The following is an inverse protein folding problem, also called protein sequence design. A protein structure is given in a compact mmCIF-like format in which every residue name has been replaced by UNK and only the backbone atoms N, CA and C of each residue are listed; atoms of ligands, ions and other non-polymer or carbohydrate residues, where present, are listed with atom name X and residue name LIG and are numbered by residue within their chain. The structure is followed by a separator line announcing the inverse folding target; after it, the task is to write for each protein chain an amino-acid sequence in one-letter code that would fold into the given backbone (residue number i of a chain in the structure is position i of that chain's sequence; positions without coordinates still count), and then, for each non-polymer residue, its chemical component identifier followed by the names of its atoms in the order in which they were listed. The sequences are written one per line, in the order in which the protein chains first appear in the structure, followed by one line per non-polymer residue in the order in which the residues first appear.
data_IF_052329231222
#
_entry.id   IF_052329231222
#
_cell.length_a   1.000
_cell.length_b   1.000
_cell.length_c   1.000
_cell.angle_alpha   90.00
_cell.angle_beta   90.00
_cell.angle_gamma   90.00
#
_symmetry.space_group_name_H-M   'P 1'
#
loop_
_entity.id
_entity.type
_entity.pdbx_description
1 polymer ?
#
# COMPACT_ATOMS: atom_id res chain seq x y z
N UNK A 1 30.38 -5.82 -44.45
CA UNK A 1 28.97 -5.64 -44.48
C UNK A 1 28.22 -7.28 -44.29
N UNK A 2 27.73 -7.00 -43.01
CA UNK A 2 27.17 -8.31 -42.84
C UNK A 2 25.73 -8.11 -43.15
N UNK A 3 25.51 -9.18 -43.82
CA UNK A 3 23.70 -9.43 -44.04
C UNK A 3 22.19 -9.55 -43.00
N UNK A 4 21.44 -9.16 -43.11
CA UNK A 4 20.52 -8.76 -41.77
C UNK A 4 20.12 -9.83 -42.22
N UNK A 5 19.47 -10.22 -41.13
CA UNK A 5 18.44 -11.93 -40.99
C UNK A 5 17.41 -11.88 -40.37
N UNK A 6 16.63 -12.23 -40.42
CA UNK A 6 14.94 -12.75 -39.32
C UNK A 6 15.29 -12.81 -38.03
N UNK A 7 16.19 -13.35 -37.56
CA UNK A 7 16.37 -13.93 -36.21
C UNK A 7 16.78 -12.29 -35.54
N UNK A 8 17.22 -11.36 -36.23
CA UNK A 8 18.16 -10.08 -35.56
C UNK A 8 17.19 -9.69 -35.07
N UNK A 9 15.76 -9.96 -35.41
CA UNK A 9 14.57 -9.10 -34.42
C UNK A 9 13.81 -9.49 -33.40
N UNK A 10 14.38 -10.68 -33.24
CA UNK A 10 14.25 -11.76 -32.13
C UNK A 10 15.24 -10.92 -31.01
N UNK A 11 15.82 -10.33 -30.72
CA UNK A 11 16.34 -10.03 -28.81
C UNK A 11 14.96 -9.83 -28.15
N UNK A 12 14.13 -10.63 -26.83
CA UNK A 12 13.64 -10.09 -26.04
C UNK A 12 13.98 -9.15 -25.36
N UNK A 13 14.34 -7.57 -25.16
CA UNK A 13 14.96 -7.22 -24.45
C UNK A 13 13.71 -6.89 -23.36
N UNK A 14 13.79 -7.15 -21.80
CA UNK A 14 13.17 -6.63 -21.19
C UNK A 14 12.15 -5.61 -20.76
N UNK A 15 11.26 -5.32 -21.09
CA UNK A 15 10.42 -3.81 -21.43
C UNK A 15 9.81 -3.93 -20.37
N UNK A 16 10.74 -3.76 -19.12
CA UNK A 16 9.77 -3.90 -17.81
C UNK A 16 8.26 -2.44 -17.83
N UNK A 17 7.02 -1.96 -18.37
CA UNK A 17 6.07 -1.22 -17.67
C UNK A 17 6.41 -0.87 -17.22
N UNK A 18 6.75 -1.39 -15.53
CA UNK A 18 6.45 -0.86 -14.25
C UNK A 18 7.68 0.20 -14.02
N UNK A 19 9.37 0.50 -14.64
CA UNK A 19 10.11 0.88 -14.14
C UNK A 19 9.67 2.37 -15.13
N UNK A 20 8.80 2.09 -16.07
CA UNK A 20 8.68 3.41 -16.36
C UNK A 20 7.45 4.34 -15.93
N UNK A 21 8.04 5.35 -14.92
CA UNK A 21 6.72 5.36 -13.81
C UNK A 21 5.88 6.91 -14.35
N UNK A 22 6.03 7.69 -15.47
CA UNK A 22 5.26 8.47 -16.54
C UNK A 22 4.19 7.43 -17.12
N UNK A 23 4.31 6.50 -17.98
CA UNK A 23 3.89 5.45 -18.50
C UNK A 23 2.62 4.92 -17.58
N UNK A 24 2.78 4.63 -16.47
CA UNK A 24 2.27 4.25 -15.40
C UNK A 24 1.17 5.10 -14.93
N UNK A 25 1.58 5.87 -14.44
CA UNK A 25 1.22 7.08 -14.11
C UNK A 25 -0.35 7.88 -14.92
N UNK A 26 0.25 7.86 -15.93
CA UNK A 26 -0.68 8.44 -17.27
C UNK A 26 -1.66 7.38 -17.83
N UNK A 27 -1.30 6.09 -17.65
CA UNK A 27 -2.09 5.14 -17.77
C UNK A 27 -3.45 4.72 -17.08
N UNK A 28 -3.08 4.91 -15.48
CA UNK A 28 -3.99 5.10 -14.51
C UNK A 28 -4.86 6.20 -14.59
N UNK A 29 -4.37 7.40 -15.01
CA UNK A 29 -5.09 8.88 -14.94
C UNK A 29 -5.39 8.92 -15.91
N UNK A 30 -5.73 7.96 -16.99
CA UNK A 30 -6.31 8.35 -18.57
C UNK A 30 -7.47 7.58 -18.86
N UNK A 31 -6.98 5.79 -18.01
CA UNK A 31 -8.17 4.82 -18.47
C UNK A 31 -9.07 4.70 -17.12
N UNK A 32 -10.42 4.70 -17.18
CA UNK A 32 -11.06 4.12 -16.18
C UNK A 32 -10.99 2.48 -15.79
N UNK A 33 -10.04 1.64 -17.02
CA UNK A 33 -10.34 0.30 -16.51
C UNK A 33 -9.02 0.05 -15.73
N UNK A 34 -7.95 0.95 -15.95
CA UNK A 34 -6.66 0.86 -15.43
C UNK A 34 -6.97 0.87 -13.99
N UNK A 35 -7.51 2.19 -14.02
CA UNK A 35 -7.72 2.52 -12.45
C UNK A 35 -8.58 1.76 -11.78
N UNK A 36 -10.00 1.17 -12.60
CA UNK A 36 -10.21 -0.07 -11.60
C UNK A 36 -9.81 -1.13 -11.25
N UNK A 37 -8.71 -1.81 -12.19
CA UNK A 37 -7.38 -2.50 -12.23
C UNK A 37 -6.59 -2.31 -10.88
N UNK A 38 -6.14 -1.13 -10.61
CA UNK A 38 -5.23 -0.96 -9.46
C UNK A 38 -6.38 -0.76 -8.61
N UNK A 39 -7.08 -0.40 -8.06
CA UNK A 39 -8.42 0.31 -7.17
C UNK A 39 -9.17 -0.77 -6.25
N UNK A 40 -10.08 -1.24 -7.39
CA UNK A 40 -10.88 -2.02 -6.75
C UNK A 40 -10.61 -2.98 -5.41
N UNK A 41 -9.12 -4.12 -5.69
CA UNK A 41 -8.93 -4.72 -4.70
C UNK A 41 -8.72 -4.09 -3.41
N UNK A 42 -7.83 -3.01 -3.04
CA UNK A 42 -7.47 -1.97 -2.59
C UNK A 42 -8.67 -1.68 -1.68
N UNK A 43 -9.53 -1.18 -2.55
CA UNK A 43 -11.15 -0.76 -2.12
C UNK A 43 -11.92 -1.61 -1.36
N UNK A 44 -11.98 -3.01 -1.87
CA UNK A 44 -12.67 -3.99 -1.30
C UNK A 44 -12.05 -4.72 -0.39
N UNK A 45 -10.82 -4.67 -0.13
CA UNK A 45 -9.98 -5.65 1.11
C UNK A 45 -9.82 -4.42 2.49
N UNK A 46 -9.83 -3.34 2.04
CA UNK A 46 -9.50 -1.91 2.99
C UNK A 46 -11.23 -1.18 3.97
N UNK A 47 -12.21 -1.57 3.19
CA UNK A 47 -13.45 -1.17 3.23
C UNK A 47 -14.33 -1.61 4.31
N UNK A 48 -14.02 -3.13 4.85
CA UNK A 48 -14.46 -3.62 6.30
C UNK A 48 -13.63 -3.13 7.40
N UNK A 49 -12.25 -3.02 6.94
CA UNK A 49 -11.06 -3.42 8.06
C UNK A 49 -10.78 -4.70 8.17
N UNK A 50 -10.55 -4.88 9.49
CA UNK A 50 -10.35 -6.50 9.82
C UNK A 50 -11.25 -6.69 11.22
N UNK A 51 -11.25 -8.03 11.74
CA UNK A 51 -11.72 -7.91 12.97
C UNK A 51 -10.59 -8.88 13.80
N UNK A 52 -10.77 -8.04 15.45
CA UNK A 52 -9.52 -8.49 16.20
C UNK A 52 -10.39 -9.68 16.83
N UNK A 53 -9.45 -10.86 16.92
CA UNK A 53 -9.51 -12.01 17.63
C UNK A 53 -9.57 -13.25 18.46
N UNK A 54 -8.50 -11.98 19.30
CA UNK A 54 -7.60 -11.81 20.59
C UNK A 54 -8.70 -11.83 21.59
N UNK A 55 -8.77 -12.45 23.04
CA UNK A 55 -9.22 -12.37 24.53
C UNK A 55 -9.38 -10.84 24.97
N UNK A 56 -8.94 -10.03 24.40
CA UNK A 56 -9.92 -8.42 25.22
C UNK A 56 -11.01 -8.54 25.56
N UNK A 57 -10.78 -7.14 26.45
CA UNK A 57 -12.14 -7.22 26.48
C UNK A 57 -12.78 -6.63 26.04
N UNK A 58 -14.39 -6.65 25.81
CA UNK A 58 -15.32 -5.93 24.24
C UNK A 58 -14.99 -4.46 24.44
N UNK A 59 -14.88 -3.77 25.30
CA UNK A 59 -14.97 -2.12 25.44
C UNK A 59 -12.81 -2.24 25.14
N UNK A 60 -12.59 -2.57 25.29
CA UNK A 60 -10.71 -2.04 24.81
C UNK A 60 -11.31 -2.47 23.19
N UNK A 61 -11.34 -3.32 22.86
CA UNK A 61 -11.89 -3.68 20.99
C UNK A 61 -12.64 -2.62 20.25
N UNK A 62 -13.62 -2.28 21.51
CA UNK A 62 -14.38 -1.22 20.60
C UNK A 62 -13.59 0.20 20.62
N UNK A 63 -12.53 0.66 21.34
CA UNK A 63 -11.35 2.04 21.85
C UNK A 63 -10.13 1.76 21.01
N UNK A 64 -9.84 0.69 20.32
CA UNK A 64 -8.92 0.27 19.64
C UNK A 64 -9.46 0.33 18.49
N UNK A 65 -10.85 -0.49 17.65
CA UNK A 65 -11.36 0.05 16.52
C UNK A 65 -11.52 1.36 16.20
N UNK A 66 -12.32 1.89 17.12
CA UNK A 66 -12.81 3.57 16.84
C UNK A 66 -11.12 4.40 16.95
N UNK A 67 -10.20 4.02 17.49
CA UNK A 67 -8.85 4.71 17.27
C UNK A 67 -8.10 4.47 15.77
N UNK A 68 -8.52 3.35 15.26
CA UNK A 68 -8.19 3.11 14.05
C UNK A 68 -9.19 3.81 13.10
N UNK A 69 -10.42 4.01 12.89
CA UNK A 69 -11.01 4.57 12.03
C UNK A 69 -10.97 6.49 12.36
N UNK A 70 -10.65 6.80 13.38
CA UNK A 70 -10.16 7.93 14.07
C UNK A 70 -9.04 8.76 13.56
N UNK A 71 -8.18 7.76 13.24
CA UNK A 71 -6.63 8.11 12.91
C UNK A 71 -6.89 7.42 11.21
N UNK A 72 -8.19 7.67 10.29
CA UNK A 72 -7.96 6.59 9.17
C UNK A 72 -6.69 5.88 8.56
N UNK A 73 -6.72 4.78 9.65
CA UNK A 73 -5.59 3.53 9.51
C UNK A 73 -5.95 3.12 8.17
N UNK A 74 -6.89 2.68 7.90
CA UNK A 74 -7.57 1.92 6.23
C UNK A 74 -7.31 2.84 5.07
N UNK A 75 -7.98 4.38 5.00
CA UNK A 75 -7.51 4.94 3.93
C UNK A 75 -5.86 4.90 3.44
N UNK A 76 -5.47 5.60 4.72
CA UNK A 76 -3.75 5.45 4.60
C UNK A 76 -3.71 3.94 3.72
N UNK A 77 -3.40 3.08 4.43
CA UNK A 77 -3.50 1.55 3.83
C UNK A 77 -3.74 1.30 2.48
N UNK A 78 -5.22 1.86 2.37
CA UNK A 78 -5.52 1.59 0.91
C UNK A 78 -4.46 1.99 -0.07
N UNK A 79 -4.50 3.55 0.32
CA UNK A 79 -3.23 4.52 -0.36
C UNK A 79 -2.22 3.31 -0.52
N UNK A 80 -1.43 2.75 -0.15
CA UNK A 80 -0.07 2.20 0.18
C UNK A 80 -0.14 1.13 -0.69
N UNK A 81 -1.50 0.31 -0.73
CA UNK A 81 -2.00 -0.89 -1.28
C UNK A 81 -2.28 -0.30 -2.74
N UNK A 82 -2.39 0.91 -3.14
CA UNK A 82 -2.78 1.35 -4.58
C UNK A 82 -1.44 1.47 -5.09
N UNK A 83 -1.02 2.58 -4.81
CA UNK A 83 0.40 2.85 -4.93
C UNK A 83 1.54 1.61 -5.20
N UNK A 84 1.70 0.49 -4.30
CA UNK A 84 2.04 -1.01 -4.41
C UNK A 84 1.48 -1.46 -5.32
N UNK A 85 0.29 -1.75 -6.32
CA UNK A 85 -0.22 -2.38 -7.26
C UNK A 85 0.05 -1.08 -8.31
N UNK A 86 0.40 0.00 -8.35
CA UNK A 86 0.66 0.78 -9.52
C UNK A 86 2.15 0.90 -9.92
N UNK A 87 2.56 0.79 -9.03
CA UNK A 87 4.72 0.73 -8.98
C UNK A 87 5.25 -0.72 -8.79
N UNK A 88 4.72 -1.47 -8.13
CA UNK A 88 5.36 -2.50 -7.99
C UNK A 88 5.43 -2.66 -6.77
N UNK A 89 5.38 -1.60 -6.05
CA UNK A 89 5.92 -2.03 -4.20
C UNK A 89 5.43 -0.35 -3.62
N UNK A 90 5.36 -0.77 -2.81
CA UNK A 90 5.22 0.45 -1.78
C UNK A 90 5.35 0.16 0.14
N UNK A 91 5.90 1.83 0.59
CA UNK A 91 6.22 0.93 1.78
C UNK A 91 5.32 2.10 2.90
N UNK A 92 4.17 1.70 3.67
CA UNK A 92 3.64 2.94 4.95
C UNK A 92 4.58 2.64 5.68
N UNK A 93 4.55 4.04 6.64
CA UNK A 93 5.09 4.37 7.67
C UNK A 93 4.07 4.87 8.83
N UNK A 94 4.25 4.20 9.84
CA UNK A 94 3.21 4.30 10.87
C UNK A 94 3.93 5.23 11.97
N UNK A 95 4.16 6.56 12.31
CA UNK A 95 4.48 7.18 13.36
C UNK A 95 3.79 8.00 14.51
N UNK A 96 4.64 7.17 15.57
CA UNK A 96 4.17 8.18 16.69
C UNK A 96 4.55 9.36 17.37
N UNK A 97 3.97 10.69 17.48
CA UNK A 97 3.87 12.08 17.71
C UNK A 97 4.83 11.72 18.58
N UNK A 98 6.12 12.70 18.36
CA UNK A 98 7.30 13.10 19.80
C UNK A 98 7.95 11.35 20.33
N UNK A 99 8.06 10.36 19.27
CA UNK A 99 8.97 9.74 19.02
C UNK A 99 10.04 9.47 17.66
N UNK A 100 11.15 9.16 17.94
CA UNK A 100 12.16 9.35 17.08
C UNK A 100 11.86 8.00 16.07
N UNK A 101 11.88 7.85 14.48
CA UNK A 101 11.27 6.15 13.62
C UNK A 101 11.95 5.68 14.01
N UNK A 102 13.76 5.54 14.31
CA UNK A 102 14.96 4.97 14.46
C UNK A 102 15.54 4.24 15.91
N UNK A 103 14.72 4.25 16.95
CA UNK A 103 14.55 4.44 18.18
C UNK A 103 13.57 3.62 18.84
N UNK A 104 13.88 2.37 19.63
CA UNK A 104 12.82 1.90 20.59
C UNK A 104 11.48 2.52 20.68
N UNK A 105 10.36 1.84 20.67
CA UNK A 105 9.47 2.74 21.28
C UNK A 105 9.53 2.82 22.69
N UNK A 106 9.64 4.13 23.29
CA UNK A 106 9.31 4.31 25.27
C UNK A 106 8.55 3.66 25.78
N UNK A 107 8.37 2.71 26.19
CA UNK A 107 7.89 1.79 27.24
C UNK A 107 6.61 2.63 27.98
N UNK A 108 7.71 3.93 28.67
CA UNK A 108 7.31 5.05 29.14
C UNK A 108 6.07 5.97 28.71
N UNK A 109 6.26 6.11 27.68
CA UNK A 109 5.23 6.56 27.45
C UNK A 109 3.95 6.22 26.68
N UNK A 110 3.31 4.81 26.70
CA UNK A 110 2.55 4.12 26.24
C UNK A 110 1.92 4.65 27.92
N UNK A 111 0.50 4.58 27.52
CA UNK A 111 -0.47 4.64 28.73
C UNK A 111 -0.80 3.58 29.09
N UNK A 112 -0.69 3.40 30.51
CA UNK A 112 -1.00 1.89 30.61
C UNK A 112 -2.41 1.64 30.92
N UNK A 113 -3.02 0.58 30.56
CA UNK A 113 -3.99 0.16 30.45
C UNK A 113 -4.56 -0.17 31.97
N UNK A 114 -5.68 0.83 31.61
CA UNK A 114 -6.40 0.99 32.97
C UNK A 114 -7.39 -0.36 33.09
#
# INVERSE_FOLDING_TARGET
MQTPNQHSASTYRANFTSRNRMLVEWSYRSSWIIGEAVDAIPDDMTRKGIRITSEIDAKDRGILESQLDELQIWDALNDVLKWSRLYGGAVGFIMIEGQAPMTPAATRTIGRAV
#
